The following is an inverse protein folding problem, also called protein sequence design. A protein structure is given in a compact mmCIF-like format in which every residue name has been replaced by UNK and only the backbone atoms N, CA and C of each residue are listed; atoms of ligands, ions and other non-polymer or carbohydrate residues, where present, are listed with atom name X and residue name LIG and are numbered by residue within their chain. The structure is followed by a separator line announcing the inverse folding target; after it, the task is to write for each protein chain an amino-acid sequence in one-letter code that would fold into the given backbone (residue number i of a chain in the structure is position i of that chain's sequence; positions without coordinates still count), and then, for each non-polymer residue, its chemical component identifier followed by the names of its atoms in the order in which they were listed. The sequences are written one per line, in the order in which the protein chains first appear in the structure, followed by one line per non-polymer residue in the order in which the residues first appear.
data_IF_553659807347
#
_entry.id   IF_553659807347
#
_cell.length_a   1.000
_cell.length_b   1.000
_cell.length_c   1.000
_cell.angle_alpha   90.00
_cell.angle_beta   90.00
_cell.angle_gamma   90.00
#
_symmetry.space_group_name_H-M   'P 1'
#
loop_
_entity.id
_entity.type
_entity.pdbx_description
1 polymer ?
#
# COMPACT_ATOMS: atom_id res chain seq x y z
N UNK A 1 2.25 10.01 10.75
CA UNK A 1 2.73 8.53 10.48
C UNK A 1 1.71 7.83 11.42
N UNK A 2 0.65 6.96 11.28
CA UNK A 2 0.64 5.60 12.09
C UNK A 2 1.28 5.03 12.74
N UNK A 3 0.69 5.02 14.22
CA UNK A 3 1.87 3.81 15.37
C UNK A 3 1.95 2.49 14.46
N UNK A 4 2.73 2.02 15.69
CA UNK A 4 2.68 0.15 15.90
C UNK A 4 1.24 -0.58 15.87
N UNK A 5 0.14 -0.01 16.08
CA UNK A 5 -1.28 -0.49 16.02
C UNK A 5 -2.12 -0.07 14.89
N UNK A 6 -1.15 0.43 13.46
CA UNK A 6 -1.88 -0.16 12.36
C UNK A 6 -1.01 -1.78 11.88
N UNK A 7 -0.06 -2.24 12.25
CA UNK A 7 0.64 -3.47 11.92
C UNK A 7 -0.21 -4.23 12.35
N UNK A 8 -0.84 -4.58 13.02
CA UNK A 8 -1.93 -5.49 13.42
C UNK A 8 -3.58 -5.49 12.94
N UNK A 9 -3.53 -4.46 11.64
CA UNK A 9 -5.15 -4.99 11.00
C UNK A 9 -4.89 -5.91 10.05
N UNK A 10 -5.18 -6.98 10.49
CA UNK A 10 -4.89 -8.38 9.67
C UNK A 10 -6.43 -8.77 9.52
N UNK A 11 -7.44 -7.91 9.17
CA UNK A 11 -8.93 -8.77 9.35
C UNK A 11 -9.11 -9.06 7.95
N UNK A 12 -8.94 -8.41 6.61
CA UNK A 12 -8.93 -8.89 5.71
C UNK A 12 -7.48 -9.80 5.28
N UNK A 13 -7.88 -10.98 4.50
CA UNK A 13 -7.32 -12.11 4.00
C UNK A 13 -6.64 -11.68 2.59
N UNK A 14 -5.16 -11.50 2.63
CA UNK A 14 -4.77 -11.12 1.26
C UNK A 14 -5.27 -9.99 1.10
N UNK A 15 -5.05 -8.52 1.51
CA UNK A 15 -5.81 -7.88 1.03
C UNK A 15 -3.92 -6.70 1.22
N UNK A 16 -2.94 -7.33 1.52
CA UNK A 16 -1.17 -7.06 1.63
C UNK A 16 -1.06 -6.09 2.25
N UNK A 17 0.32 -5.44 2.53
CA UNK A 17 0.28 -4.28 3.11
C UNK A 17 2.23 -4.03 2.64
N UNK A 18 2.51 -3.14 2.52
CA UNK A 18 4.01 -2.60 2.40
C UNK A 18 4.94 -2.14 3.71
N UNK A 19 6.32 -2.64 3.91
CA UNK A 19 7.04 -2.50 4.98
C UNK A 19 8.21 -1.40 4.33
N UNK A 20 8.26 -0.29 5.06
CA UNK A 20 9.51 0.28 4.51
C UNK A 20 10.57 0.58 5.80
N UNK A 21 12.02 0.11 5.04
CA UNK A 21 12.81 0.03 5.46
C UNK A 21 14.01 0.89 5.49
N UNK A 22 15.12 1.66 6.68
CA UNK A 22 15.74 2.84 6.31
C UNK A 22 17.16 2.22 6.39
N UNK A 23 18.50 2.01 5.75
CA UNK A 23 19.67 1.57 6.03
C UNK A 23 20.67 3.35 6.61
N UNK A 24 21.06 3.43 7.56
CA UNK A 24 22.18 4.46 7.33
C UNK A 24 23.35 3.96 7.39
N UNK A 25 23.86 3.96 6.34
CA UNK A 25 25.70 3.88 6.10
C UNK A 25 25.55 2.32 5.81
N UNK A 26 26.30 1.68 6.50
CA UNK A 26 26.89 0.40 6.81
C UNK A 26 25.85 -0.33 8.32
N UNK A 27 24.99 0.29 8.61
CA UNK A 27 24.47 -0.28 10.11
C UNK A 27 23.33 -1.05 9.67
N UNK A 28 22.39 -1.58 10.44
CA UNK A 28 21.20 -2.58 10.65
C UNK A 28 20.24 -1.96 9.48
N UNK A 29 19.27 -2.14 8.95
CA UNK A 29 17.88 -1.87 8.34
C UNK A 29 17.09 -1.75 9.77
N UNK A 30 16.65 -0.25 9.76
CA UNK A 30 15.58 0.00 10.23
C UNK A 30 14.01 0.31 9.81
N UNK A 31 12.91 -0.12 10.40
CA UNK A 31 11.77 0.20 10.07
C UNK A 31 11.02 1.45 9.99
N UNK A 32 10.94 2.12 8.82
CA UNK A 32 10.21 3.64 9.00
C UNK A 32 9.05 3.53 8.82
N UNK A 33 8.71 2.94 7.80
CA UNK A 33 6.86 2.90 7.50
C UNK A 33 6.47 1.70 7.69
N UNK A 34 5.25 1.54 7.96
CA UNK A 34 4.14 0.45 7.94
C UNK A 34 2.98 1.30 6.96
N UNK A 35 2.66 0.66 5.43
CA UNK A 35 1.59 1.11 4.43
C UNK A 35 0.97 0.55 4.28
N UNK A 36 -1.10 0.86 4.63
CA UNK A 36 -1.77 -0.03 4.41
C UNK A 36 -2.92 1.11 3.72
N UNK A 37 -3.11 0.64 3.14
CA UNK A 37 -4.32 1.14 2.30
C UNK A 37 -5.78 1.43 2.87
N UNK A 38 -6.43 2.23 2.85
CA UNK A 38 -7.45 2.68 3.64
C UNK A 38 -8.79 1.84 3.47
N UNK A 39 -8.50 0.86 1.93
CA UNK A 39 -9.94 0.78 1.84
C UNK A 39 -9.44 -0.99 1.53
N UNK A 40 -8.55 -1.56 2.33
CA UNK A 40 -7.99 -2.82 1.83
C UNK A 40 -9.05 -4.04 1.83
N UNK A 41 -9.47 -4.55 1.08
CA UNK A 41 -10.18 -5.69 0.39
C UNK A 41 -9.38 -7.11 0.40
N UNK A 42 -10.50 -8.14 1.03
CA UNK A 42 -10.09 -9.31 0.81
C UNK A 42 -9.08 -9.27 -0.60
N UNK A 43 -7.94 -10.22 -0.57
CA UNK A 43 -7.21 -10.46 -1.83
C UNK A 43 -6.98 -9.48 -2.74
N UNK A 44 -6.96 -8.06 -2.43
CA UNK A 44 -6.56 -7.01 -2.99
C UNK A 44 -5.28 -6.63 -3.27
N UNK A 45 -3.96 -7.70 -2.60
CA UNK A 45 -2.68 -7.85 -2.54
C UNK A 45 -1.87 -6.57 -2.72
N UNK A 46 -2.30 -5.22 -1.69
CA UNK A 46 -1.42 -4.35 -2.06
C UNK A 46 0.26 -4.54 -1.69
N UNK A 47 0.62 -4.06 -2.45
CA UNK A 47 2.42 -4.77 -2.29
C UNK A 47 2.89 -5.68 -3.44
N UNK A 48 1.93 -6.31 -4.51
CA UNK A 48 2.18 -6.47 -5.11
C UNK A 48 3.28 -6.19 -6.18
N UNK A 49 3.52 -4.90 -6.49
CA UNK A 49 4.13 -4.38 -6.84
C UNK A 49 4.43 -3.03 -6.13
N UNK A 50 5.92 -2.21 -6.17
CA UNK A 50 6.42 -1.83 -5.28
C UNK A 50 7.45 -0.77 -6.39
N UNK A 51 7.55 0.66 -6.20
CA UNK A 51 8.87 1.04 -7.12
C UNK A 51 8.67 2.56 -5.97
N UNK A 52 9.91 3.17 -5.59
CA UNK A 52 10.68 4.53 -5.35
C UNK A 52 10.89 5.75 -6.16
N UNK A 53 10.51 6.57 -6.14
CA UNK A 53 11.27 8.07 -7.02
C UNK A 53 13.17 7.90 -6.80
N UNK A 54 13.52 8.52 -7.66
CA UNK A 54 15.17 8.21 -7.97
C UNK A 54 16.15 8.87 -6.68
N UNK A 55 15.14 9.99 -5.43
CA UNK A 55 15.18 10.81 -4.36
C UNK A 55 14.78 10.29 -3.44
N UNK A 56 13.67 9.05 -3.57
CA UNK A 56 13.31 8.61 -2.17
C UNK A 56 11.97 9.19 -1.55
N UNK A 57 11.53 9.73 -2.15
CA UNK A 57 10.80 11.23 -2.05
C UNK A 57 9.40 10.63 -1.77
N UNK A 58 9.14 9.67 -3.12
CA UNK A 58 7.44 9.29 -3.63
C UNK A 58 7.80 7.47 -3.48
N UNK A 59 6.76 6.68 -2.75
CA UNK A 59 6.74 5.39 -2.97
C UNK A 59 5.40 5.49 -3.61
N UNK A 60 4.89 4.45 -4.68
CA UNK A 60 4.29 3.75 -5.35
C UNK A 60 4.19 2.19 -5.14
N UNK A 61 2.95 2.15 -4.90
CA UNK A 61 2.33 0.61 -4.77
C UNK A 61 1.30 0.36 -5.29
N UNK A 62 1.43 -1.17 -6.04
CA UNK A 62 0.33 -1.49 -6.76
C UNK A 62 -0.75 -2.50 -5.83
N UNK A 63 -1.75 -2.53 -5.84
CA UNK A 63 -2.47 -3.28 -5.52
C UNK A 63 -3.60 -4.21 -6.97
N UNK A 64 -2.77 -5.35 -7.20
CA UNK A 64 -3.36 -6.01 -8.66
C UNK A 64 -4.96 -6.48 -8.73
N UNK A 65 -5.47 -6.45 -7.72
CA UNK A 65 -6.66 -6.96 -7.56
C UNK A 65 -8.02 -6.19 -6.86
N UNK A 66 -7.42 -5.03 -6.48
CA UNK A 66 -8.58 -4.09 -5.82
C UNK A 66 -9.38 -3.73 -7.02
N UNK A 67 -10.79 -3.41 -6.16
CA UNK A 67 -11.77 -3.10 -7.47
C UNK A 67 -12.43 -2.02 -7.25
N UNK A 68 -11.74 -0.86 -7.31
CA UNK A 68 -11.70 0.46 -7.31
C UNK A 68 -12.55 0.72 -8.91
N UNK A 69 -13.30 1.67 -9.31
CA UNK A 69 -13.94 2.40 -10.28
C UNK A 69 -13.37 3.56 -10.54
N UNK A 70 -12.31 4.30 -9.81
CA UNK A 70 -11.75 5.55 -10.21
C UNK A 70 -11.10 5.63 -11.20
N UNK A 71 -11.42 6.38 -12.32
CA UNK A 71 -10.41 6.46 -13.73
C UNK A 71 -9.15 7.74 -13.53
N UNK A 72 -9.07 7.93 -12.41
CA UNK A 72 -8.29 9.23 -12.06
C UNK A 72 -7.90 9.64 -10.29
N UNK A 73 -7.03 10.41 -10.10
CA UNK A 73 -6.34 10.39 -8.78
C UNK A 73 -7.37 10.85 -7.81
N UNK A 74 -7.47 9.70 -6.27
CA UNK A 74 -8.32 10.53 -5.30
C UNK A 74 -10.00 10.35 -5.80
N UNK A 75 -10.14 9.04 -6.51
CA UNK A 75 -11.29 8.63 -6.84
C UNK A 75 -12.25 8.01 -5.27
N UNK A 76 -13.33 7.88 -5.28
CA UNK A 76 -14.33 6.88 -4.62
C UNK A 76 -13.25 5.82 -4.18
N UNK A 77 -12.90 5.73 -2.89
CA UNK A 77 -11.86 3.92 -1.84
C UNK A 77 -12.98 3.47 -1.61
N UNK A 78 -14.33 3.59 -1.39
CA UNK A 78 -15.73 2.56 -1.05
C UNK A 78 -16.39 1.98 -2.12
N UNK A 79 -15.74 2.51 -3.76
CA UNK A 79 -16.23 2.12 -4.76
C UNK A 79 -15.60 0.96 -5.04
N UNK A 80 -16.52 -0.29 -4.72
CA UNK A 80 -15.65 -1.60 -5.24
C UNK A 80 -16.49 -2.34 -6.33
N UNK A 81 -16.95 -1.22 -7.31
CA UNK A 81 -17.42 -1.79 -8.59
C UNK A 81 -17.42 -2.20 -9.54
N UNK A 82 -16.13 -2.17 -9.50
CA UNK A 82 -15.30 -2.68 -10.43
C UNK A 82 -14.16 -4.00 -10.45
N UNK A 83 -14.76 -5.05 -10.00
CA UNK A 83 -14.10 -6.62 -10.04
C UNK A 83 -12.59 -6.59 -10.47
N UNK A 84 -11.72 -6.53 -9.49
CA UNK A 84 -10.18 -6.50 -10.06
C UNK A 84 -9.50 -5.82 -11.10
N UNK A 85 -10.29 -4.52 -11.01
CA UNK A 85 -9.63 -3.33 -12.20
C UNK A 85 -8.39 -2.88 -11.39
N UNK A 86 -7.75 -3.33 -10.71
CA UNK A 86 -6.33 -2.62 -9.87
C UNK A 86 -6.25 -1.41 -9.17
N UNK A 87 -5.10 -0.72 -8.24
CA UNK A 87 -5.23 0.31 -7.85
C UNK A 87 -3.79 0.74 -7.69
N UNK A 88 -3.26 1.55 -7.83
CA UNK A 88 -2.25 2.55 -7.49
C UNK A 88 -2.00 3.37 -6.49
N UNK A 89 -1.33 3.14 -5.48
CA UNK A 89 -1.46 3.95 -4.22
C UNK A 89 0.01 4.69 -4.41
N UNK A 90 -0.01 6.63 -3.92
CA UNK A 90 0.92 6.85 -3.86
C UNK A 90 1.40 7.49 -2.33
N UNK A 91 2.35 7.27 -1.83
CA UNK A 91 2.86 7.60 -0.76
C UNK A 91 4.10 8.69 -0.60
#
# INVERSE_FOLDING_TARGET
SPGPAAEADDSASGAGAVYVFVRDGMGPWSQQAYVKASNTDTLDELGNSVTLSGDGSTLAVGASFEDGNATGIAGNQADDSAASAGAVYLY
#
